data_IF_213552001636
#
_entry.id   IF_213552001636
#
_cell.length_a   1.000
_cell.length_b   1.000
_cell.length_c   1.000
_cell.angle_alpha   90.00
_cell.angle_beta   90.00
_cell.angle_gamma   90.00
#
_symmetry.space_group_name_H-M   'P 1'
#
loop_
_entity.id
_entity.type
_entity.pdbx_description
1 polymer ?
#
# COMPACT_ATOMS: atom_id res chain seq x y z
N UNK A 1 18.96 -52.72 8.18
CA UNK A 1 19.11 -51.43 8.31
C UNK A 1 19.87 -50.69 6.96
N UNK A 2 18.96 -50.24 6.14
CA UNK A 2 19.46 -49.37 4.73
C UNK A 2 19.38 -47.51 5.65
N UNK A 3 20.64 -47.33 5.43
CA UNK A 3 21.39 -46.04 5.77
C UNK A 3 20.67 -45.01 4.47
N UNK A 4 19.89 -44.14 4.91
CA UNK A 4 19.30 -42.87 3.88
C UNK A 4 20.38 -41.68 3.52
N UNK A 5 20.78 -41.75 2.37
CA UNK A 5 22.08 -40.58 2.09
C UNK A 5 20.69 -39.14 1.49
N UNK A 6 20.87 -38.10 2.38
CA UNK A 6 20.24 -37.32 1.97
C UNK A 6 20.94 -36.21 1.31
N UNK A 7 20.24 -36.15 -0.20
CA UNK A 7 20.98 -35.44 -1.54
C UNK A 7 20.87 -33.99 -0.80
N UNK A 8 21.71 -33.28 -0.84
CA UNK A 8 21.83 -32.13 -0.51
C UNK A 8 21.94 -31.26 -2.05
N UNK A 9 21.20 -30.51 -1.98
CA UNK A 9 20.71 -29.65 -2.93
C UNK A 9 21.58 -28.11 -3.40
N UNK A 10 22.56 -28.87 -4.01
CA UNK A 10 23.78 -27.53 -4.44
C UNK A 10 23.40 -26.66 -5.45
N UNK A 11 22.80 -24.93 -4.45
CA UNK A 11 22.36 -23.83 -5.24
C UNK A 11 23.88 -23.32 -5.57
N UNK A 12 23.71 -23.58 -7.14
CA UNK A 12 24.66 -23.17 -8.08
C UNK A 12 24.69 -21.38 -7.99
N UNK A 13 25.37 -20.04 -7.97
CA UNK A 13 25.28 -18.99 -8.20
C UNK A 13 25.10 -18.46 -9.16
N UNK A 14 24.25 -17.90 -9.57
CA UNK A 14 24.06 -17.14 -11.14
C UNK A 14 25.06 -16.31 -11.25
N UNK A 15 25.59 -16.22 -12.45
CA UNK A 15 26.48 -14.96 -12.18
C UNK A 15 25.97 -13.93 -13.55
N UNK A 16 24.99 -13.58 -13.55
CA UNK A 16 24.62 -12.52 -14.28
C UNK A 16 24.13 -11.27 -12.77
N UNK A 17 25.40 -10.40 -13.11
CA UNK A 17 25.71 -9.14 -12.41
C UNK A 17 24.49 -8.32 -13.01
N UNK A 18 23.49 -8.58 -12.66
CA UNK A 18 22.36 -7.24 -12.82
C UNK A 18 22.50 -6.16 -12.17
N UNK A 19 22.31 -4.90 -12.46
CA UNK A 19 22.73 -3.69 -12.42
C UNK A 19 21.96 -3.38 -11.17
N UNK A 20 21.87 -3.17 -9.85
CA UNK A 20 20.57 -2.77 -8.72
C UNK A 20 19.62 -1.99 -9.58
N UNK A 21 18.54 -2.79 -9.88
CA UNK A 21 17.25 -1.31 -9.63
C UNK A 21 16.94 -0.50 -8.57
N UNK A 22 16.85 0.67 -8.65
CA UNK A 22 17.14 1.83 -7.21
C UNK A 22 15.61 1.47 -6.59
N UNK A 23 14.41 0.56 -7.13
CA UNK A 23 13.43 0.42 -6.63
C UNK A 23 13.47 -0.52 -5.85
N UNK A 24 13.83 -0.56 -4.41
CA UNK A 24 13.51 -1.19 -3.48
C UNK A 24 11.85 -1.73 -3.60
N UNK A 25 11.59 -2.61 -3.19
CA UNK A 25 9.93 -3.12 -2.31
C UNK A 25 9.47 -1.73 -1.68
N UNK A 26 8.15 -1.27 -2.45
CA UNK A 26 7.64 -0.05 -1.88
C UNK A 26 6.40 -0.07 -2.31
N UNK A 27 5.35 0.02 -1.07
CA UNK A 27 4.19 -0.13 -0.63
C UNK A 27 3.68 0.21 -2.13
N UNK A 28 2.29 -0.71 -2.39
CA UNK A 28 1.65 -0.39 -3.68
C UNK A 28 0.26 -0.26 -3.55
N UNK A 29 -0.58 0.20 -4.19
CA UNK A 29 -1.47 1.42 -3.88
C UNK A 29 -2.54 1.23 -5.12
N UNK A 30 -3.61 0.28 -5.31
CA UNK A 30 -4.56 0.19 -6.21
C UNK A 30 -6.11 1.18 -6.13
N UNK A 31 -6.28 2.23 -7.01
CA UNK A 31 -7.40 3.17 -6.58
C UNK A 31 -8.48 2.71 -7.67
N UNK A 32 -9.66 2.67 -7.81
CA UNK A 32 -10.66 3.14 -8.20
C UNK A 32 -11.82 4.18 -7.73
N UNK A 33 -11.99 4.93 -9.22
CA UNK A 33 -12.55 6.03 -8.49
C UNK A 33 -13.89 6.26 -9.64
N UNK A 34 -15.30 6.65 -8.77
CA UNK A 34 -16.57 6.71 -9.55
C UNK A 34 -17.30 7.16 -8.98
N UNK A 35 -17.23 8.43 -8.84
CA UNK A 35 -17.58 9.89 -7.82
C UNK A 35 -19.40 9.56 -7.70
N UNK A 36 -19.73 8.86 -8.74
CA UNK A 36 -21.27 8.61 -8.85
C UNK A 36 -22.04 7.35 -8.61
N UNK A 37 -20.91 6.18 -7.88
CA UNK A 37 -20.88 4.99 -7.48
C UNK A 37 -21.46 5.43 -5.75
N UNK A 38 -22.09 4.40 -5.46
CA UNK A 38 -22.30 4.04 -3.84
C UNK A 38 -20.72 4.44 -3.14
N UNK A 39 -19.97 3.74 -3.78
CA UNK A 39 -18.66 4.19 -3.46
C UNK A 39 -17.55 4.57 -4.17
N UNK A 40 -17.36 5.50 -3.87
CA UNK A 40 -16.76 7.20 -4.89
C UNK A 40 -15.53 6.45 -5.13
N UNK A 41 -14.84 5.65 -3.94
CA UNK A 41 -13.32 5.35 -4.19
C UNK A 41 -13.48 3.96 -3.42
N UNK A 42 -12.71 3.58 -4.14
CA UNK A 42 -12.25 1.54 -3.53
C UNK A 42 -10.71 1.32 -3.96
N UNK A 43 -10.08 1.32 -2.87
CA UNK A 43 -8.71 1.00 -3.17
C UNK A 43 -8.41 -0.40 -2.40
N UNK A 44 -6.93 -0.96 -2.94
CA UNK A 44 -6.09 -1.69 -1.77
C UNK A 44 -4.69 -1.00 -1.84
N UNK A 45 -4.71 -1.50 -0.35
CA UNK A 45 -3.16 -0.76 -0.50
C UNK A 45 -2.30 -2.14 0.06
N UNK A 46 -0.97 -2.67 -0.90
CA UNK A 46 0.01 -3.16 0.02
C UNK A 46 0.63 -2.67 0.51
N UNK A 47 1.38 -3.27 1.89
CA UNK A 47 2.42 -2.57 2.99
C UNK A 47 3.38 -3.26 2.56
N UNK A 48 4.41 -2.71 1.94
CA UNK A 48 6.10 -3.27 1.83
C UNK A 48 6.47 -2.25 2.91
N UNK A 49 7.27 -3.49 3.93
CA UNK A 49 8.32 -3.32 5.00
C UNK A 49 9.14 -4.19 5.18
N UNK A 50 10.20 -3.40 6.36
CA UNK A 50 11.10 -4.54 7.05
C UNK A 50 9.95 -5.52 8.39
N UNK A 51 10.10 -6.45 8.24
CA UNK A 51 9.17 -7.91 8.84
C UNK A 51 9.73 -7.49 10.16
N UNK A 52 11.02 -7.22 10.68
CA UNK A 52 11.53 -6.63 12.07
C UNK A 52 10.83 -5.40 12.80
N UNK A 53 10.27 -4.44 11.35
CA UNK A 53 9.94 -3.41 12.30
C UNK A 53 7.86 -3.59 12.89
N UNK A 54 8.25 -2.99 13.85
CA UNK A 54 6.56 -3.55 15.01
C UNK A 54 5.63 -2.72 14.12
N UNK A 55 4.84 -2.93 14.21
CA UNK A 55 3.30 -2.38 13.71
C UNK A 55 1.64 -3.20 14.38
N UNK A 56 1.00 -2.65 14.67
CA UNK A 56 -0.27 -3.20 14.93
C UNK A 56 -1.14 -3.07 13.89
N UNK A 57 -2.19 -3.89 13.94
CA UNK A 57 -3.27 -3.96 13.17
C UNK A 57 -4.30 -2.63 13.05
N UNK A 58 -4.95 -2.35 11.98
CA UNK A 58 -6.22 -1.08 12.20
C UNK A 58 -6.61 -0.87 13.50
N UNK A 59 -7.05 -0.33 14.03
CA UNK A 59 -7.23 0.05 15.28
C UNK A 59 -7.26 1.99 15.81
N UNK A 60 -7.93 2.18 16.83
CA UNK A 60 -8.01 3.36 17.31
C UNK A 60 -7.18 3.67 18.01
N UNK A 61 -5.38 3.37 17.84
CA UNK A 61 -4.25 4.08 18.37
C UNK A 61 -4.46 5.33 18.71
N UNK A 62 -4.78 6.49 18.16
CA UNK A 62 -4.10 7.78 18.74
C UNK A 62 -5.65 8.47 19.54
N UNK A 63 -5.93 7.99 20.54
CA UNK A 63 -6.96 8.55 21.61
C UNK A 63 -7.08 10.23 21.15
N UNK A 64 -6.58 10.84 21.19
CA UNK A 64 -6.28 12.26 20.46
C UNK A 64 -6.84 13.18 19.70
N UNK A 65 -7.13 12.14 18.75
CA UNK A 65 -8.51 11.68 17.33
C UNK A 65 -9.75 11.12 17.53
N UNK A 66 -9.72 10.38 18.66
CA UNK A 66 -10.82 9.84 19.01
C UNK A 66 -10.84 8.29 18.04
N UNK A 67 -12.31 7.87 18.51
CA UNK A 67 -12.16 6.11 18.12
C UNK A 67 -12.78 6.30 16.69
N UNK A 68 -13.28 7.83 16.21
CA UNK A 68 -13.77 7.58 14.73
C UNK A 68 -12.59 7.18 13.84
N UNK A 69 -11.24 7.64 14.34
CA UNK A 69 -9.92 7.10 13.39
C UNK A 69 -9.33 6.11 13.77
N UNK A 70 -9.26 5.25 12.70
CA UNK A 70 -8.44 3.80 12.86
C UNK A 70 -7.73 3.91 11.73
N UNK A 71 -6.50 2.87 11.99
CA UNK A 71 -5.55 2.78 11.03
C UNK A 71 -4.53 1.74 10.95
N UNK A 72 -3.50 1.75 10.42
CA UNK A 72 -2.10 0.60 10.58
C UNK A 72 -1.26 1.50 11.74
N UNK A 73 -1.02 1.54 12.83
CA UNK A 73 0.28 1.69 13.44
C UNK A 73 1.08 1.47 13.31
N UNK A 74 2.37 2.17 13.18
CA UNK A 74 3.55 2.17 12.90
C UNK A 74 4.14 2.45 14.09
N UNK A 75 4.59 1.49 15.33
CA UNK A 75 4.88 1.35 16.47
C UNK A 75 6.09 2.09 17.01
N UNK A 76 6.93 1.99 15.75
CA UNK A 76 8.33 2.25 15.72
C UNK A 76 8.09 4.22 15.84
N UNK A 77 7.33 4.86 14.79
CA UNK A 77 7.54 5.95 14.16
C UNK A 77 6.31 6.81 15.04
N UNK A 78 5.64 6.53 15.54
CA UNK A 78 4.15 6.99 16.32
C UNK A 78 2.81 6.96 15.21
N UNK A 79 3.58 7.06 13.67
CA UNK A 79 2.60 6.95 12.71
C UNK A 79 1.57 6.12 12.38
N UNK A 80 0.56 6.43 11.03
CA UNK A 80 -0.21 5.56 10.07
C UNK A 80 0.51 5.15 9.15
N UNK A 81 0.50 4.14 8.27
CA UNK A 81 0.71 3.85 7.15
C UNK A 81 -0.51 3.97 6.45
N UNK A 82 -1.37 3.58 6.76
CA UNK A 82 -2.80 3.80 6.16
C UNK A 82 -3.72 4.57 7.17
N UNK A 83 -4.62 5.52 7.21
CA UNK A 83 -5.50 5.78 8.18
C UNK A 83 -6.82 6.19 7.48
N UNK A 84 -8.32 5.53 8.57
CA UNK A 84 -9.74 5.79 7.71
C UNK A 84 -10.06 6.56 8.83
N UNK A 85 -11.37 7.70 8.38
CA UNK A 85 -12.09 7.91 9.69
C UNK A 85 -13.29 7.94 9.42
N UNK A 86 -14.41 7.92 10.02
CA UNK A 86 -16.10 8.29 9.89
C UNK A 86 -16.50 9.37 10.38
N UNK A 87 -17.19 10.73 9.42
CA UNK A 87 -17.72 11.20 10.24
C UNK A 87 -16.48 12.63 10.09
N UNK A 88 -16.83 12.80 8.99
CA UNK A 88 -16.70 12.62 7.51
C UNK A 88 -16.14 11.36 7.18
N UNK A 89 -15.99 10.52 6.35
CA UNK A 89 -15.71 9.22 5.56
C UNK A 89 -14.77 9.14 4.63
N UNK A 90 -13.41 9.67 5.57
CA UNK A 90 -11.98 9.63 4.71
C UNK A 90 -11.08 8.26 5.07
N UNK A 91 -10.56 8.35 3.75
CA UNK A 91 -8.97 7.08 4.03
C UNK A 91 -7.61 7.88 3.15
N UNK A 92 -7.15 7.72 4.42
CA UNK A 92 -5.63 7.91 3.42
C UNK A 92 -4.47 7.36 3.72
N UNK A 93 -3.62 7.04 3.15
CA UNK A 93 -2.30 6.09 2.73
C UNK A 93 -1.02 6.74 2.27
N UNK A 94 0.41 6.72 3.12
CA UNK A 94 1.21 7.44 2.64
C UNK A 94 2.30 6.29 1.91
N UNK A 95 2.52 6.62 0.33
CA UNK A 95 4.14 5.74 -0.02
C UNK A 95 5.72 6.83 -0.12
N UNK A 96 6.26 5.98 0.92
CA UNK A 96 7.75 6.78 0.48
C UNK A 96 7.73 7.21 -1.37
N UNK A 97 9.08 7.85 -1.22
CA UNK A 97 9.46 8.55 -2.42
C UNK A 97 11.56 7.90 -2.25
N UNK A 98 11.60 8.25 -3.49
CA UNK A 98 13.07 7.92 -3.46
C UNK A 98 13.76 9.33 -3.47
N UNK A 99 13.63 10.22 -3.67
CA UNK A 99 14.67 11.55 -3.51
C UNK A 99 14.95 11.94 -1.75
N UNK A 100 15.91 12.47 -1.82
CA UNK A 100 16.97 12.19 -0.65
C UNK A 100 16.96 13.59 -0.59
N UNK A 101 16.48 14.70 -0.04
CA UNK A 101 16.57 16.21 0.03
C UNK A 101 17.14 16.25 1.76
N UNK A 102 18.14 17.51 1.92
CA UNK A 102 18.80 17.38 3.30
C UNK A 102 18.05 17.10 4.51
N UNK A 103 18.66 16.93 5.56
CA UNK A 103 17.71 17.05 6.66
C UNK A 103 17.37 17.88 7.53
N UNK A 104 16.48 18.59 7.08
CA UNK A 104 15.69 19.89 8.02
C UNK A 104 15.86 20.11 9.27
N UNK A 105 16.07 20.91 9.68
CA UNK A 105 16.44 21.34 11.06
C UNK A 105 15.44 20.90 12.19
N UNK A 106 15.97 19.85 13.11
CA UNK A 106 15.32 19.17 13.97
C UNK A 106 15.25 17.97 14.00
N UNK A 107 15.76 17.71 12.73
CA UNK A 107 15.61 16.33 12.18
C UNK A 107 14.17 15.98 11.45
N UNK A 108 13.83 14.94 11.22
CA UNK A 108 12.75 14.44 9.95
C UNK A 108 11.30 14.05 10.87
N UNK A 109 10.37 15.07 10.78
CA UNK A 109 8.84 14.05 11.42
C UNK A 109 8.58 13.01 10.59
N UNK A 110 7.60 12.11 11.49
CA UNK A 110 7.19 10.96 10.80
C UNK A 110 6.53 11.47 9.69
N UNK A 111 6.14 10.76 8.49
CA UNK A 111 5.68 10.17 7.60
C UNK A 111 4.48 9.99 7.60
N UNK A 112 3.90 9.35 8.95
CA UNK A 112 3.14 8.85 9.06
C UNK A 112 1.82 9.65 9.57
N UNK A 113 2.05 11.02 10.52
CA UNK A 113 1.30 11.78 10.32
C UNK A 113 0.63 12.57 9.65
N UNK A 114 1.37 12.44 8.42
CA UNK A 114 0.00 12.71 7.18
C UNK A 114 -0.69 11.87 6.83
N UNK A 115 -1.44 10.72 6.36
CA UNK A 115 -2.32 10.16 6.39
C UNK A 115 -3.22 10.52 7.93
N UNK A 116 -3.21 10.50 8.78
CA UNK A 116 -4.03 10.47 10.03
C UNK A 116 -4.37 12.31 10.25
N UNK A 117 -3.78 13.07 9.58
CA UNK A 117 -4.38 14.47 9.24
C UNK A 117 -5.24 14.35 8.22
N UNK A 118 -4.93 13.54 7.16
CA UNK A 118 -5.67 13.82 6.18
C UNK A 118 -7.46 12.97 6.50
N UNK A 119 -7.26 11.72 7.05
CA UNK A 119 -7.86 11.08 7.38
C UNK A 119 -8.93 11.92 8.71
N UNK A 120 -8.82 12.47 9.16
CA UNK A 120 -9.20 13.47 10.33
C UNK A 120 -9.61 14.21 10.05
N UNK A 121 -9.27 15.22 9.67
CA UNK A 121 -9.32 16.43 9.53
C UNK A 121 -9.58 16.98 8.08
N UNK A 122 -9.17 16.27 7.32
CA UNK A 122 -9.16 16.47 5.72
C UNK A 122 -7.84 17.68 5.12
N UNK A 123 -6.82 17.66 6.34
CA UNK A 123 -5.93 18.12 5.99
C UNK A 123 -4.81 17.51 4.85
N UNK A 124 -4.62 18.06 3.99
CA UNK A 124 -3.80 18.28 2.75
C UNK A 124 -2.31 18.73 2.88
N UNK A 125 -1.08 18.22 2.88
CA UNK A 125 0.08 18.94 2.73
C UNK A 125 0.38 19.96 2.13
N UNK A 126 0.53 21.12 2.40
CA UNK A 126 1.04 22.57 1.82
C UNK A 126 2.27 23.17 2.05
N UNK A 127 3.17 23.43 1.18
CA UNK A 127 4.50 24.33 1.45
C UNK A 127 5.24 23.39 1.61
N UNK A 128 6.83 23.59 2.48
CA UNK A 128 7.70 22.78 2.47
C UNK A 128 7.72 21.92 4.06
N UNK A 129 7.76 20.69 3.92
CA UNK A 129 7.46 19.38 4.35
C UNK A 129 8.97 18.98 5.48
N UNK A 130 8.80 18.70 6.74
CA UNK A 130 9.92 17.91 7.54
C UNK A 130 9.79 16.18 7.74
N UNK A 131 9.00 16.08 6.57
CA UNK A 131 9.18 14.83 6.68
C UNK A 131 10.01 14.20 5.40
N UNK A 132 10.46 12.82 5.70
CA UNK A 132 10.90 12.53 4.54
C UNK A 132 9.89 12.71 2.74
N UNK A 133 10.56 12.95 1.67
CA UNK A 133 9.09 12.41 0.73
C UNK A 133 8.76 11.34 0.81
N UNK A 134 7.27 11.63 -0.33
CA UNK A 134 6.33 10.99 -0.50
C UNK A 134 5.78 10.97 -1.51
N UNK A 135 4.48 10.00 -1.61
CA UNK A 135 3.35 10.48 -1.90
C UNK A 135 2.24 10.35 -1.14
N UNK A 136 1.30 11.02 -1.19
CA UNK A 136 -0.25 10.65 -0.18
C UNK A 136 -1.40 10.49 -1.50
N UNK A 137 -2.13 9.42 -0.79
CA UNK A 137 -3.00 9.46 -1.42
C UNK A 137 -4.34 10.05 0.20
N UNK A 138 -5.54 10.76 -0.45
CA UNK A 138 -6.30 10.67 0.23
C UNK A 138 -7.56 10.71 -0.47
N UNK A 139 -8.70 9.65 -0.03
CA UNK A 139 -10.17 9.32 -0.51
C UNK A 139 -10.88 10.20 0.12
N UNK A 140 -11.85 10.29 -0.27
CA UNK A 140 -13.56 11.08 0.11
C UNK A 140 -14.48 10.89 -0.61
N UNK A 141 -15.74 11.14 -0.32
CA UNK A 141 -17.18 11.06 -0.86
C UNK A 141 -16.92 11.49 -2.70
N UNK A 142 -16.24 12.79 -2.50
CA UNK A 142 -15.81 13.19 -3.79
C UNK A 142 -14.76 12.65 -4.94
N UNK A 143 -13.81 11.93 -4.38
CA UNK A 143 -13.09 11.19 -5.01
C UNK A 143 -11.77 11.02 -4.50
N UNK A 144 -10.42 10.90 -5.50
CA UNK A 144 -9.02 11.02 -4.54
C UNK A 144 -7.99 12.00 -5.40
N UNK A 145 -7.76 12.15 -3.52
CA UNK A 145 -6.24 13.06 -4.05
C UNK A 145 -5.16 12.83 -4.33
N UNK A 146 -4.09 12.73 -5.07
CA UNK A 146 -2.93 12.80 -4.60
C UNK A 146 -1.63 13.96 -3.81
N UNK A 147 -1.56 13.84 -3.16
CA UNK A 147 -0.42 14.94 -2.87
C UNK A 147 1.28 14.34 -3.00
N UNK A 148 1.90 14.99 -3.55
CA UNK A 148 3.59 15.16 -3.31
C UNK A 148 4.65 15.79 -2.62
N UNK A 149 5.61 15.39 -2.39
CA UNK A 149 6.20 16.41 -1.60
C UNK A 149 7.65 15.47 -2.16
N UNK A 150 8.80 16.48 -3.23
CA UNK A 150 9.60 15.99 -3.75
C UNK A 150 11.16 15.72 -2.58
N UNK A 151 10.95 16.67 -1.94
CA UNK A 151 12.22 17.54 -0.96
C UNK A 151 12.57 18.96 -1.97
N UNK A 152 11.58 19.42 -2.37
CA UNK A 152 11.70 20.62 -2.99
C UNK A 152 10.00 21.11 -3.30
N UNK A 153 9.36 21.05 -3.66
CA UNK A 153 7.90 21.71 -4.21
C UNK A 153 6.94 20.40 -3.53
N UNK A 154 6.00 20.96 -2.83
CA UNK A 154 4.50 20.24 -2.49
C UNK A 154 3.77 20.26 -3.64
N UNK A 155 3.05 19.64 -4.09
CA UNK A 155 1.92 19.36 -5.15
C UNK A 155 0.82 18.66 -5.23
N UNK A 156 -0.55 19.19 -4.70
CA UNK A 156 -1.63 18.72 -4.55
C UNK A 156 -2.46 18.37 -5.68
N UNK A 157 -3.01 17.01 -6.68
CA UNK A 157 -3.71 17.17 -7.92
C UNK A 157 -4.97 15.97 -7.47
N UNK A 158 -6.25 16.41 -7.84
CA UNK A 158 -7.52 15.69 -7.54
C UNK A 158 -7.14 14.50 -9.07
N UNK A 159 -7.02 12.93 -9.14
CA UNK A 159 -6.91 11.55 -9.83
C UNK A 159 -8.52 12.16 -10.92
N UNK A 160 -8.00 11.67 -11.87
CA UNK A 160 -9.24 11.21 -12.67
C UNK A 160 -10.29 10.68 -12.31
N UNK A 161 -11.49 10.36 -12.90
CA UNK A 161 -12.06 8.90 -12.52
C UNK A 161 -11.59 7.94 -13.24
N UNK A 162 -11.52 6.75 -12.92
CA UNK A 162 -10.75 5.57 -13.65
C UNK A 162 -9.76 4.88 -12.23
N UNK A 163 -9.26 3.69 -12.65
CA UNK A 163 -8.16 3.13 -11.63
C UNK A 163 -6.70 3.79 -12.08
N UNK A 164 -5.99 3.81 -11.54
CA UNK A 164 -4.82 4.44 -10.73
C UNK A 164 -4.12 3.26 -10.13
N UNK A 165 -2.80 3.51 -10.22
CA UNK A 165 -1.56 2.38 -9.44
C UNK A 165 -0.82 3.75 -8.96
N UNK A 166 -0.85 3.59 -7.95
CA UNK A 166 0.09 4.18 -7.06
C UNK A 166 1.55 3.85 -6.42
N UNK A 167 2.83 3.83 -6.17
CA UNK A 167 4.04 3.34 -5.61
C UNK A 167 4.89 4.66 -5.36
N UNK A 168 6.19 4.34 -5.59
CA UNK A 168 6.96 5.34 -4.99
C UNK A 168 7.10 6.28 -6.11
N UNK A 169 6.50 6.17 -7.45
CA UNK A 169 6.82 6.96 -8.25
C UNK A 169 5.63 8.17 -8.48
N UNK A 170 5.67 8.85 -10.07
CA UNK A 170 4.15 9.45 -9.95
C UNK A 170 3.32 8.27 -10.06
N UNK A 171 1.95 8.98 -9.80
CA UNK A 171 0.67 8.12 -10.36
C UNK A 171 0.75 7.79 -11.70
N UNK A 172 0.54 6.51 -11.98
CA UNK A 172 0.17 5.67 -13.32
C UNK A 172 1.44 5.66 -13.72
N UNK A 173 2.90 6.24 -13.50
CA UNK A 173 3.86 6.08 -14.30
C UNK A 173 4.59 4.89 -14.45
N UNK A 174 4.60 4.23 -15.68
CA UNK A 174 4.82 3.06 -16.38
C UNK A 174 6.29 3.38 -16.47
N UNK A 175 7.41 3.82 -16.16
CA UNK A 175 8.69 3.38 -15.91
C UNK A 175 9.23 2.88 -15.08
N UNK A 176 7.87 2.12 -13.72
CA UNK A 176 8.07 1.16 -13.07
C UNK A 176 7.68 0.06 -13.45
N UNK A 177 8.33 -1.09 -13.64
CA UNK A 177 8.17 -2.32 -14.15
C UNK A 177 6.73 -2.98 -13.49
N UNK A 178 6.27 -3.14 -12.28
CA UNK A 178 5.24 -3.76 -11.77
C UNK A 178 4.21 -2.18 -12.18
N UNK A 179 4.47 -1.34 -12.51
CA UNK A 179 3.08 -0.05 -12.93
C UNK A 179 2.31 -0.59 -14.49
N UNK A 180 3.62 -1.25 -15.19
CA UNK A 180 3.95 -0.47 -16.62
C UNK A 180 3.15 -2.24 -16.92
N UNK A 181 3.35 -3.74 -15.75
CA UNK A 181 2.68 -4.94 -16.47
C UNK A 181 1.16 -4.72 -15.60
N UNK A 182 0.37 -4.08 -14.76
CA UNK A 182 -0.20 -4.25 -13.95
C UNK A 182 -1.51 -3.08 -14.05
N UNK A 183 -0.97 -1.51 -14.34
CA UNK A 183 -2.28 -0.72 -14.52
C UNK A 183 -2.96 -1.26 -15.57
N UNK A 184 -2.71 -1.52 -16.64
CA UNK A 184 -3.04 -1.94 -18.15
C UNK A 184 -3.74 -3.21 -17.70
N UNK A 185 -3.91 -4.33 -17.20
CA UNK A 185 -4.72 -5.21 -16.39
C UNK A 185 -5.67 -5.33 -15.27
N UNK A 186 -5.74 -4.23 -14.56
CA UNK A 186 -6.53 -3.50 -13.93
C UNK A 186 -7.36 -2.80 -14.39
N UNK A 187 -7.22 -1.80 -15.09
CA UNK A 187 -7.87 -1.62 -16.29
C UNK A 187 -9.14 -2.01 -16.54
N UNK A 188 -8.34 -3.00 -17.52
CA UNK A 188 -9.18 -4.68 -18.45
C UNK A 188 -10.26 -5.21 -17.61
N UNK A 189 -10.28 -5.20 -16.16
CA UNK A 189 -11.07 -6.31 -15.58
C UNK A 189 -12.05 -4.90 -14.88
N UNK A 190 -13.07 -5.51 -14.24
CA UNK A 190 -14.22 -4.96 -13.57
C UNK A 190 -14.06 -4.25 -12.17
N UNK A 191 -13.76 -3.11 -11.47
CA UNK A 191 -13.16 -2.51 -10.43
C UNK A 191 -14.13 -2.73 -9.32
N UNK A 192 -13.70 -3.56 -8.03
CA UNK A 192 -14.85 -3.69 -7.22
C UNK A 192 -15.74 -2.53 -6.82
N UNK A 193 -16.90 -2.48 -6.72
CA UNK A 193 -17.86 -1.68 -6.47
C UNK A 193 -18.34 -1.43 -5.06
N UNK A 194 -17.39 -1.77 -4.15
CA UNK A 194 -17.88 -1.70 -2.51
C UNK A 194 -16.80 -2.51 -1.82
N UNK A 195 -17.59 -2.62 -0.48
CA UNK A 195 -16.42 -3.23 0.53
C UNK A 195 -15.80 -4.59 0.26
N UNK A 196 -14.62 -5.38 0.75
CA UNK A 196 -14.19 -6.34 0.18
C UNK A 196 -15.53 -7.50 1.46
N UNK A 197 -15.80 -8.21 1.26
CA UNK A 197 -16.79 -9.00 2.24
C UNK A 197 -16.27 -9.84 3.13
N UNK A 198 -16.65 -10.23 4.38
CA UNK A 198 -16.17 -10.88 5.36
C UNK A 198 -15.53 -12.02 5.05
N UNK A 199 -14.39 -13.01 6.17
CA UNK A 199 -13.97 -14.49 5.73
C UNK A 199 -15.44 -15.82 5.71
N UNK A 200 -15.73 -15.91 4.21
CA UNK A 200 -16.63 -16.69 3.86
C UNK A 200 -18.00 -16.27 3.43
N UNK A 201 -18.19 -14.82 2.88
CA UNK A 201 -19.02 -14.38 2.51
C UNK A 201 -18.39 -14.34 0.94
N UNK A 202 -17.41 -14.78 0.37
CA UNK A 202 -16.88 -15.16 -0.42
C UNK A 202 -16.07 -13.70 -1.28
N UNK A 203 -15.11 -13.40 -2.44
CA UNK A 203 -14.45 -12.28 -3.12
C UNK A 203 -15.97 -11.29 -3.78
N UNK A 204 -16.62 -11.84 -3.92
CA UNK A 204 -17.98 -10.61 -4.67
C UNK A 204 -17.07 -10.43 -5.71
N UNK A 205 -17.44 -8.63 -5.74
CA UNK A 205 -17.03 -7.68 -6.77
C UNK A 205 -15.12 -7.58 -6.88
N UNK A 206 -14.75 -8.38 -6.00
CA UNK A 206 -13.11 -8.01 -5.85
C UNK A 206 -12.57 -9.03 -6.27
N UNK A 207 -13.25 -10.02 -6.63
CA UNK A 207 -12.54 -11.39 -7.69
C UNK A 207 -11.87 -10.98 -8.79
N UNK A 208 -11.93 -10.34 -9.53
CA UNK A 208 -11.00 -9.79 -10.75
C UNK A 208 -9.67 -9.31 -9.85
N UNK A 209 -9.97 -8.37 -9.11
CA UNK A 209 -8.56 -7.70 -8.89
C UNK A 209 -7.57 -8.62 -7.45
N UNK A 210 -8.57 -9.71 -7.32
CA UNK A 210 -7.66 -10.51 -6.22
C UNK A 210 -7.00 -11.72 -7.43
N UNK A 211 -8.03 -11.69 -8.48
CA UNK A 211 -6.83 -12.96 -9.26
C UNK A 211 -5.63 -12.03 -9.54
N UNK A 212 -5.60 -11.23 -10.02
CA UNK A 212 -4.50 -9.98 -10.25
C UNK A 212 -3.85 -10.35 -9.39
N UNK A 213 -3.90 -10.18 -7.77
CA UNK A 213 -2.66 -10.61 -6.54
C UNK A 213 -2.20 -12.20 -7.33
N UNK A 214 -3.49 -12.98 -7.19
CA UNK A 214 -2.71 -14.40 -7.10
C UNK A 214 -1.71 -14.49 -7.99
N UNK A 215 -1.98 -13.86 -9.62
CA UNK A 215 -1.37 -14.31 -10.37
C UNK A 215 0.08 -13.60 -10.63
N UNK A 216 -0.22 -12.38 -9.53
CA UNK A 216 1.43 -11.53 -9.45
C UNK A 216 2.28 -12.35 -8.49
N UNK A 217 1.32 -13.34 -7.20
CA UNK A 217 1.99 -13.86 -6.68
C UNK A 217 2.69 -15.20 -6.59
N UNK A 218 2.34 -15.36 -8.26
CA UNK A 218 3.18 -16.56 -9.22
C UNK A 218 4.78 -16.02 -9.11
N UNK A 219 5.11 -15.08 -9.62
CA UNK A 219 6.10 -14.59 -9.98
C UNK A 219 7.21 -14.43 -8.58
N UNK A 220 8.54 -14.42 -9.32
CA UNK A 220 9.53 -14.52 -7.97
C UNK A 220 9.53 -13.41 -6.86
N UNK A 221 9.48 -13.58 -6.01
CA UNK A 221 9.07 -12.28 -4.65
C UNK A 221 9.89 -11.36 -4.58
N UNK A 222 11.14 -11.45 -5.57
CA UNK A 222 12.26 -10.25 -5.71
C UNK A 222 12.29 -10.22 -7.68
N UNK A 223 10.87 -10.51 -8.27
CA UNK A 223 10.86 -9.91 -9.32
C UNK A 223 10.26 -8.07 -9.52
N UNK A 224 10.96 -7.46 -10.67
CA UNK A 224 10.92 -6.05 -10.22
C UNK A 224 9.15 -6.04 -11.00
N UNK A 225 8.35 -6.28 -11.45
CA UNK A 225 6.60 -7.18 -11.99
C UNK A 225 5.99 -7.53 -10.24
N UNK A 226 6.55 -7.95 -9.88
CA UNK A 226 5.80 -8.85 -8.67
C UNK A 226 4.92 -7.63 -8.10
N UNK A 227 3.89 -7.47 -7.67
CA UNK A 227 3.15 -6.90 -6.81
C UNK A 227 3.19 -7.42 -4.95
N UNK A 228 3.12 -8.90 -4.93
CA UNK A 228 4.01 -9.05 -3.96
C UNK A 228 5.26 -9.56 -3.62
N UNK A 229 5.73 -8.61 -2.84
CA UNK A 229 6.85 -8.86 -2.53
C UNK A 229 7.83 -9.22 -1.88
N UNK A 230 9.15 -9.95 -1.90
CA UNK A 230 10.18 -10.51 -0.67
C UNK A 230 11.39 -10.24 -1.18
N UNK A 231 11.93 -9.10 -1.08
CA UNK A 231 13.57 -8.27 -1.79
C UNK A 231 14.32 -7.93 -0.49
N UNK A 232 15.90 -8.29 -0.61
CA UNK A 232 16.82 -7.36 -0.08
C UNK A 232 17.05 -6.14 -0.86
N UNK A 233 17.16 -5.03 -0.11
CA UNK A 233 17.76 -4.03 -0.39
C UNK A 233 18.49 -3.44 0.76
N UNK A 234 19.63 -2.89 0.05
CA UNK A 234 21.18 -2.75 0.78
C UNK A 234 21.39 -3.50 2.33
N UNK A 235 21.10 -4.77 1.41
CA UNK A 235 21.11 -5.83 3.05
C UNK A 235 19.84 -5.90 3.86
N UNK A 236 18.78 -5.10 3.86
CA UNK A 236 17.88 -5.40 4.60
C UNK A 236 16.92 -5.81 3.85
N UNK A 237 15.99 -6.95 4.60
CA UNK A 237 14.84 -7.71 4.15
C UNK A 237 13.48 -6.64 4.16
N UNK A 238 13.28 -6.86 2.96
CA UNK A 238 11.59 -6.02 2.93
C UNK A 238 10.28 -7.48 2.16
N UNK A 239 9.66 -6.77 2.82
CA UNK A 239 8.32 -7.80 2.20
C UNK A 239 6.88 -7.29 2.44
N UNK A 240 6.25 -7.77 1.37
CA UNK A 240 4.64 -7.10 1.74
C UNK A 240 4.28 -7.67 2.64
N UNK A 241 3.91 -7.39 3.93
CA UNK A 241 3.21 -7.65 5.29
C UNK A 241 1.71 -7.64 5.42
N UNK A 242 1.13 -7.04 4.89
CA UNK A 242 -0.51 -6.65 4.57
C UNK A 242 -1.27 -6.18 3.63
N UNK A 243 -2.06 -6.78 3.21
CA UNK A 243 -3.17 -6.00 2.42
C UNK A 243 -4.16 -5.26 3.26
N UNK A 244 -4.48 -4.18 2.71
CA UNK A 244 -5.59 -3.36 2.95
C UNK A 244 -6.27 -3.12 1.97
N UNK A 245 -8.08 -3.23 2.21
CA UNK A 245 -9.17 -3.28 1.34
C UNK A 245 -9.90 -2.30 1.90
N UNK A 246 -10.26 -0.91 1.20
CA UNK A 246 -11.10 -0.09 1.36
C UNK A 246 -11.22 0.43 0.74
N UNK A 247 -12.89 0.58 0.93
CA UNK A 247 -13.86 1.51 0.27
C UNK A 247 -14.67 2.42 1.36
N UNK A 248 -14.43 3.70 0.41
CA UNK A 248 -15.12 4.86 1.01
C UNK A 248 -16.40 5.42 0.18
N UNK A 249 -17.40 5.67 1.26
CA UNK A 249 -18.87 5.76 0.75
C UNK A 249 -18.77 7.68 1.14
N UNK A 250 -20.23 7.91 1.09
CA UNK A 250 -20.43 9.41 1.57
C UNK A 250 -20.84 9.35 3.07
N UNK A 251 -20.46 7.93 3.69
CA UNK A 251 -21.54 8.45 5.24
C UNK A 251 -20.53 7.14 6.28
N UNK A 252 -20.11 6.45 5.05
CA UNK A 252 -18.78 5.26 6.20
C UNK A 252 -17.72 5.14 5.37
N UNK A 253 -16.70 4.62 5.68
CA UNK A 253 -15.77 3.73 5.48
C UNK A 253 -15.34 2.41 6.30
N UNK A 254 -15.27 1.70 5.39
CA UNK A 254 -15.00 -0.10 4.87
C UNK A 254 -13.67 -0.18 5.29
N UNK A 255 -12.69 -0.80 6.00
CA UNK A 255 -11.69 -1.08 6.03
C UNK A 255 -11.35 -2.44 6.04
N UNK A 256 -10.56 -3.31 5.47
CA UNK A 256 -10.64 -5.00 5.51
C UNK A 256 -9.47 -5.03 5.54
N UNK A 257 -8.80 -5.40 6.26
CA UNK A 257 -7.14 -5.55 6.61
C UNK A 257 -6.81 -7.17 6.85
N UNK A 258 -5.67 -7.43 6.30
CA UNK A 258 -5.32 -8.94 5.64
C UNK A 258 -3.97 -8.85 6.17
N UNK A 259 -3.49 -9.28 6.99
CA UNK A 259 -1.93 -9.61 7.27
C UNK A 259 -1.71 -10.88 6.26
N UNK A 260 -0.34 -10.57 5.80
CA UNK A 260 0.03 -11.42 4.49
C UNK A 260 1.34 -12.21 5.24
N UNK A 261 2.17 -11.51 6.33
CA UNK A 261 2.98 -12.07 7.17
C UNK A 261 3.05 -13.28 7.64
N UNK A 262 3.75 -14.19 7.72
CA UNK A 262 3.25 -15.73 8.25
C UNK A 262 2.22 -16.83 7.35
N UNK A 263 1.89 -16.24 6.00
CA UNK A 263 0.98 -16.49 5.55
C UNK A 263 1.50 -17.84 4.32
N UNK A 264 1.38 -19.36 3.66
CA UNK A 264 2.12 -19.65 2.95
C UNK A 264 1.57 -19.54 1.25
N UNK A 265 0.84 -18.22 1.29
CA UNK A 265 0.27 -17.97 0.26
C UNK A 265 -0.76 -16.67 0.20
N UNK A 266 -0.84 -16.28 -0.94
CA UNK A 266 -2.34 -14.53 -0.81
C UNK A 266 -3.63 -15.56 -0.70
N UNK A 267 -3.62 -16.52 -1.19
CA UNK A 267 -4.78 -17.35 -0.66
C UNK A 267 -4.89 -17.55 0.25
N UNK A 268 -3.90 -18.20 1.02
CA UNK A 268 -4.04 -18.93 2.85
C UNK A 268 -4.07 -17.13 3.50
N UNK A 269 -4.01 -16.22 2.67
CA UNK A 269 -3.83 -14.61 3.89
C UNK A 269 -5.49 -14.54 3.21
N UNK A 270 -5.96 -14.45 2.50
CA UNK A 270 -7.60 -13.67 2.08
C UNK A 270 -8.64 -14.45 2.75
N UNK A 271 -8.18 -16.55 2.84
CA UNK A 271 -9.10 -16.95 3.72
C UNK A 271 -8.67 -16.88 5.57
N UNK A 272 -7.61 -16.26 5.59
CA UNK A 272 -7.85 -15.76 7.30
C UNK A 272 -8.75 -15.26 7.56
N UNK A 273 -9.78 -15.54 8.67
CA UNK A 273 -10.62 -14.86 9.67
C UNK A 273 -10.35 -13.90 10.21
#
# INVERSE_FOLDING_TARGET
>A
MPHLVTARLIVRPSTSRRVPSPGGPMCTVVVSIAPDAEWPVVLFGLRDESPDRPWDEPGAWWPELGDRVTGVHDREAGGAWLAVADDPSRASVVLNRHEEPPVPEGGWATRGSLPLRAAADGVLPVGPQRTRTFNLLTADRGGATHSTWDGSITTTTRLAPGVHVLTHAAPDDRSVPRVDRWLPRFRDVAPPAGPLGSAGEGEGAWGPWLDLLRESSRLAPDDDDALIRSDLVDGRLFSSLSLSAVAVSADRVAHRHIRLDGAPSVEAALSRR
#
